data_IF_180978631484
#
_entry.id   IF_180978631484
#
_cell.length_a   1.000
_cell.length_b   1.000
_cell.length_c   1.000
_cell.angle_alpha   90.00
_cell.angle_beta   90.00
_cell.angle_gamma   90.00
#
_symmetry.space_group_name_H-M   'P 1'
#
loop_
_entity.id
_entity.type
_entity.pdbx_description
1 polymer ?
#
# COMPACT_ATOMS: atom_id res chain seq x y z
N UNK A 1 -8.05 -1.85 13.51
CA UNK A 1 -8.32 -0.27 12.55
C UNK A 1 -7.00 0.11 12.74
N UNK A 2 -6.79 0.47 10.95
CA UNK A 2 -5.18 0.66 10.99
C UNK A 2 -5.13 2.40 10.53
N UNK A 3 -6.22 2.74 9.84
CA UNK A 3 -6.39 4.01 9.24
C UNK A 3 -8.22 4.51 9.67
N UNK A 4 -8.02 6.09 8.93
CA UNK A 4 -8.97 6.79 9.51
C UNK A 4 -9.80 6.81 8.44
N UNK A 5 -11.13 6.20 8.84
CA UNK A 5 -12.01 5.82 7.54
C UNK A 5 -13.66 6.25 8.36
N UNK A 6 -14.33 6.63 7.57
CA UNK A 6 -14.38 6.99 6.14
C UNK A 6 -13.72 8.08 5.91
N UNK A 7 -12.53 8.23 4.36
CA UNK A 7 -11.83 9.42 4.24
C UNK A 7 -12.57 10.46 3.74
N UNK A 8 -12.37 11.30 3.60
CA UNK A 8 -13.47 12.54 3.35
C UNK A 8 -13.60 12.69 1.42
N UNK A 9 -14.37 13.53 1.25
CA UNK A 9 -15.09 13.59 -0.17
C UNK A 9 -14.99 15.05 -0.22
N UNK A 10 -13.75 15.75 -0.99
CA UNK A 10 -14.13 17.31 -0.93
C UNK A 10 -14.27 17.71 -2.75
N UNK A 11 -14.73 19.28 -2.41
CA UNK A 11 -15.27 19.40 -3.75
C UNK A 11 -13.71 20.35 -4.12
N UNK A 12 -13.37 19.83 -5.74
CA UNK A 12 -12.68 21.11 -6.20
C UNK A 12 -12.92 21.79 -6.65
N UNK A 13 -13.52 23.05 -5.87
CA UNK A 13 -14.12 24.33 -6.58
C UNK A 13 -13.43 25.29 -7.77
N UNK A 14 -12.15 24.90 -7.24
CA UNK A 14 -10.96 25.52 -8.23
C UNK A 14 -10.74 24.97 -9.66
N UNK A 15 -10.43 23.68 -9.23
CA UNK A 15 -10.15 22.77 -10.95
C UNK A 15 -11.58 22.94 -11.55
N UNK A 16 -12.95 22.45 -10.72
CA UNK A 16 -13.98 22.71 -11.93
C UNK A 16 -14.33 24.11 -12.36
N UNK A 17 -14.42 25.32 -11.43
CA UNK A 17 -14.44 26.70 -12.30
C UNK A 17 -13.34 26.47 -13.53
N UNK A 18 -11.90 26.46 -12.94
CA UNK A 18 -11.06 26.59 -14.06
C UNK A 18 -11.26 26.05 -15.82
N UNK A 19 -12.12 24.38 -15.20
CA UNK A 19 -12.50 23.58 -16.68
C UNK A 19 -13.73 23.78 -17.40
N UNK A 20 -14.96 24.28 -16.92
CA UNK A 20 -15.89 25.23 -17.26
C UNK A 20 -16.75 23.98 -16.97
N UNK A 21 -16.78 22.47 -17.09
CA UNK A 21 -17.48 21.17 -17.11
C UNK A 21 -17.93 20.80 -15.76
N UNK A 22 -18.02 19.36 -15.57
CA UNK A 22 -18.94 18.84 -14.43
C UNK A 22 -18.18 19.34 -13.13
N UNK A 23 -18.67 19.45 -11.58
CA UNK A 23 -18.43 19.10 -10.49
C UNK A 23 -17.41 18.25 -10.52
N UNK A 24 -15.94 18.10 -9.86
CA UNK A 24 -15.30 17.73 -9.98
C UNK A 24 -14.86 17.34 -8.36
N UNK A 25 -14.73 16.51 -7.79
CA UNK A 25 -14.95 15.89 -6.44
C UNK A 25 -13.19 14.73 -6.17
N UNK A 26 -12.55 15.17 -4.66
CA UNK A 26 -11.23 14.25 -4.64
C UNK A 26 -11.91 13.28 -3.50
N UNK A 27 -11.59 12.03 -3.37
CA UNK A 27 -11.28 10.87 -2.61
C UNK A 27 -10.40 11.04 -1.53
N UNK A 28 -10.11 11.34 -0.37
CA UNK A 28 -8.96 11.88 0.18
C UNK A 28 -8.43 10.30 0.60
N UNK A 29 -8.19 9.27 -0.21
CA UNK A 29 -7.41 8.75 0.18
C UNK A 29 -5.89 8.79 0.58
N UNK A 30 -5.05 9.64 0.15
CA UNK A 30 -4.06 10.49 1.25
C UNK A 30 -4.25 10.70 2.27
N UNK A 31 -5.36 10.88 3.15
CA UNK A 31 -5.58 11.06 4.40
C UNK A 31 -6.40 10.03 5.55
N UNK A 32 -5.35 8.88 4.82
CA UNK A 32 -5.85 7.43 5.97
C UNK A 32 -5.33 7.30 7.13
N UNK A 33 -3.64 8.39 7.47
CA UNK A 33 -3.42 8.34 8.99
C UNK A 33 -2.05 7.55 8.91
N UNK A 34 -2.24 6.39 8.42
CA UNK A 34 -1.14 5.61 8.92
C UNK A 34 -0.19 6.04 8.32
N UNK A 35 1.16 6.04 9.07
CA UNK A 35 2.60 6.36 8.17
C UNK A 35 2.38 7.60 7.05
N UNK A 36 2.11 8.93 7.36
CA UNK A 36 1.75 9.73 6.71
C UNK A 36 0.60 9.21 5.42
N UNK A 37 -0.40 8.41 5.42
CA UNK A 37 -1.46 7.95 4.93
C UNK A 37 -0.73 7.38 3.12
N UNK A 38 -2.06 7.23 2.93
CA UNK A 38 -1.50 6.87 1.26
C UNK A 38 -3.07 5.65 1.15
N UNK A 39 -3.46 5.39 -0.13
CA UNK A 39 -4.31 4.72 -0.65
C UNK A 39 -3.96 2.76 -0.54
N UNK A 40 -2.68 2.61 0.49
CA UNK A 40 -2.53 1.18 0.59
C UNK A 40 -2.92 0.84 1.44
N UNK A 41 -3.42 1.64 2.87
CA UNK A 41 -3.98 1.65 4.18
C UNK A 41 -5.00 1.02 4.05
N UNK A 42 -5.97 1.02 3.35
CA UNK A 42 -7.19 0.23 2.92
C UNK A 42 -7.13 -0.93 2.53
N UNK A 43 -6.37 -1.29 1.86
CA UNK A 43 -5.71 -3.00 1.54
C UNK A 43 -5.00 -3.77 2.93
N UNK A 44 -4.48 -2.90 3.50
CA UNK A 44 -3.70 -3.50 4.97
C UNK A 44 -4.89 -3.49 6.04
N UNK A 45 -5.76 -2.82 5.75
CA UNK A 45 -6.99 -3.38 6.48
C UNK A 45 -7.73 -4.58 6.63
N UNK A 46 -7.29 -5.46 5.58
CA UNK A 46 -8.00 -6.73 5.40
C UNK A 46 -6.47 -7.30 5.27
N UNK A 47 -5.44 -7.14 4.75
CA UNK A 47 -4.17 -8.08 4.77
C UNK A 47 -3.91 -8.87 6.11
N UNK A 48 -3.35 -7.23 7.02
CA UNK A 48 -3.19 -7.35 8.51
C UNK A 48 -3.98 -8.11 8.92
N UNK A 49 -4.97 -7.60 9.41
CA UNK A 49 -5.75 -9.23 10.21
C UNK A 49 -5.79 -10.76 9.66
N UNK A 50 -5.51 -10.82 7.91
CA UNK A 50 -5.54 -12.18 7.48
C UNK A 50 -4.30 -12.60 7.89
N UNK A 51 -3.57 -12.21 8.11
CA UNK A 51 -1.69 -12.29 8.30
C UNK A 51 -1.64 -12.83 10.06
N UNK A 52 -2.62 -12.18 10.83
CA UNK A 52 -2.97 -12.26 11.89
C UNK A 52 -3.30 -13.71 12.58
N UNK A 53 -4.41 -13.61 11.67
CA UNK A 53 -5.52 -15.10 11.67
C UNK A 53 -4.64 -16.19 11.36
N UNK A 54 -3.73 -16.27 10.14
CA UNK A 54 -3.01 -17.14 9.69
C UNK A 54 -1.77 -17.56 10.53
N UNK A 55 -1.84 -16.83 11.87
CA UNK A 55 -0.81 -17.04 13.21
C UNK A 55 0.74 -16.33 12.68
N UNK A 56 0.75 -15.59 11.60
CA UNK A 56 2.35 -15.21 10.56
C UNK A 56 2.99 -14.54 12.24
N UNK A 57 4.13 -15.26 11.30
CA UNK A 57 5.59 -14.63 12.22
C UNK A 57 6.09 -13.46 11.68
N UNK A 58 6.42 -13.58 10.59
CA UNK A 58 6.48 -12.03 9.53
C UNK A 58 5.89 -11.83 8.01
N UNK A 59 5.39 -11.00 7.67
CA UNK A 59 5.26 -10.51 6.98
C UNK A 59 6.24 -10.02 5.34
N UNK A 60 5.93 -10.51 4.34
CA UNK A 60 7.19 -10.27 3.79
C UNK A 60 6.45 -9.60 2.23
N UNK A 61 7.01 -8.09 2.20
CA UNK A 61 6.40 -8.04 0.58
C UNK A 61 7.18 -7.54 -0.04
N UNK A 62 6.71 -6.93 -1.26
CA UNK A 62 7.81 -6.18 -2.14
C UNK A 62 7.31 -4.55 -3.03
N UNK A 63 8.77 -3.89 -3.15
CA UNK A 63 8.41 -2.84 -3.66
C UNK A 63 9.52 -2.17 -4.16
N UNK A 64 9.32 -0.82 -5.25
CA UNK A 64 10.13 0.07 -5.18
C UNK A 64 10.79 0.13 -3.75
N UNK A 65 12.25 1.52 -4.41
CA UNK A 65 12.92 1.96 -2.87
C UNK A 65 12.25 2.50 -2.80
N UNK A 66 11.18 3.86 -2.85
CA UNK A 66 10.52 4.82 -2.88
C UNK A 66 9.05 4.29 -2.83
N UNK A 67 8.53 2.90 -2.46
CA UNK A 67 7.47 2.35 -2.93
C UNK A 67 6.08 2.78 -1.62
N UNK A 68 5.21 3.59 -1.90
CA UNK A 68 3.78 3.65 -0.42
C UNK A 68 3.50 2.81 -0.10
N UNK A 69 3.40 1.50 -0.41
CA UNK A 69 2.83 0.45 0.39
C UNK A 69 4.06 -0.42 0.62
N UNK A 70 5.01 -0.04 0.09
CA UNK A 70 6.55 -0.92 1.68
C UNK A 70 6.18 -0.11 2.81
N UNK A 71 6.25 1.56 2.64
CA UNK A 71 5.98 1.92 4.03
C UNK A 71 4.81 1.80 5.10
N UNK A 72 3.62 1.84 4.14
CA UNK A 72 2.34 1.75 4.86
C UNK A 72 2.18 0.12 5.24
N UNK A 73 3.13 -0.96 4.67
CA UNK A 73 2.87 -2.08 5.02
C UNK A 73 4.03 -2.11 6.58
N UNK A 74 5.07 -1.97 6.39
CA UNK A 74 6.07 -1.69 7.41
C UNK A 74 5.45 -0.99 8.86
N UNK A 75 4.65 0.23 8.64
CA UNK A 75 4.00 0.61 9.45
C UNK A 75 2.86 0.32 10.29
N UNK A 76 2.09 -0.58 9.33
CA UNK A 76 1.40 -1.61 9.75
C UNK A 76 1.45 -2.66 10.46
N UNK A 77 2.88 -2.88 9.74
CA UNK A 77 3.33 -4.78 10.97
C UNK A 77 3.89 -3.97 12.42
N UNK A 78 4.27 -2.63 12.26
CA UNK A 78 4.85 -2.08 13.84
C UNK A 78 3.79 -1.82 14.96
N UNK A 79 2.59 -1.15 14.00
CA UNK A 79 1.25 -1.13 15.34
C UNK A 79 1.10 -2.28 15.50
N UNK A 80 0.92 -3.64 14.67
CA UNK A 80 0.33 -4.80 15.14
C UNK A 80 1.57 -5.84 15.79
N UNK A 81 3.01 -5.19 16.15
CA UNK A 81 3.92 -6.35 16.67
C UNK A 81 3.86 -7.01 15.66
N UNK A 82 4.31 -7.20 14.27
CA UNK A 82 4.33 -8.43 13.59
C UNK A 82 6.15 -8.15 12.99
N UNK A 83 6.48 -8.81 12.30
CA UNK A 83 8.04 -8.53 12.22
C UNK A 83 7.72 -8.26 10.23
N UNK A 84 8.19 -7.50 9.87
CA UNK A 84 8.60 -6.70 8.40
C UNK A 84 9.55 -7.24 7.97
N UNK A 85 9.47 -8.44 6.81
CA UNK A 85 11.26 -7.76 5.75
C UNK A 85 10.04 -7.31 4.44
N UNK A 86 10.84 -6.14 3.92
CA UNK A 86 10.43 -5.73 2.87
C UNK A 86 11.86 -5.95 1.82
N UNK A 87 11.19 -6.43 0.95
CA UNK A 87 12.10 -6.44 -0.89
C UNK A 87 11.99 -5.15 -1.28
N UNK A 88 12.69 -4.62 -1.76
CA UNK A 88 12.63 -3.05 -2.44
C UNK A 88 13.55 -3.27 -3.66
N UNK A 89 12.91 -3.50 -4.94
CA UNK A 89 13.95 -3.08 -6.33
C UNK A 89 14.10 -2.44 -6.92
N UNK A 90 15.13 -2.48 -6.79
CA UNK A 90 16.44 -1.13 -7.04
C UNK A 90 16.00 -1.40 -8.83
N UNK A 91 15.52 0.14 -9.18
CA UNK A 91 15.07 0.19 -10.83
C UNK A 91 16.07 1.16 -11.11
N UNK A 92 16.72 1.85 -10.50
CA UNK A 92 17.75 3.05 -11.16
C UNK A 92 18.90 2.20 -11.46
N UNK A 93 19.55 2.38 -12.37
CA UNK A 93 20.98 1.85 -12.84
C UNK A 93 22.20 2.75 -11.48
N UNK A 94 21.94 4.04 -11.15
CA UNK A 94 23.00 5.21 -10.17
C UNK A 94 21.88 5.78 -9.43
N UNK A 95 21.71 4.87 -8.52
CA UNK A 95 20.56 5.93 -7.68
C UNK A 95 21.36 6.56 -6.76
N UNK A 96 21.07 8.31 -6.48
CA UNK A 96 21.74 9.09 -6.15
C UNK A 96 21.53 8.71 -4.43
N UNK A 97 22.73 9.01 -3.65
CA UNK A 97 22.78 8.52 -1.83
C UNK A 97 21.13 8.67 -1.29
N UNK A 98 20.75 10.42 -1.51
CA UNK A 98 19.04 10.77 -0.99
C UNK A 98 18.31 9.38 -1.26
N UNK A 99 18.12 9.35 -2.56
CA UNK A 99 17.08 7.86 -3.08
C UNK A 99 17.16 6.86 -2.79
N UNK A 100 18.32 6.28 -1.77
CA UNK A 100 18.59 5.54 -1.16
C UNK A 100 18.20 5.73 0.17
N UNK A 101 18.59 6.66 1.19
CA UNK A 101 18.17 6.95 1.99
C UNK A 101 17.52 7.80 3.08
N UNK A 102 16.38 8.39 1.54
CA UNK A 102 15.68 9.57 2.69
C UNK A 102 14.75 9.37 1.66
N UNK A 103 12.80 9.61 2.53
CA UNK A 103 11.98 9.14 2.28
C UNK A 103 11.39 8.01 2.19
N UNK A 104 10.54 7.08 1.67
CA UNK A 104 9.64 5.92 2.21
C UNK A 104 10.94 4.86 2.63
N UNK A 105 12.12 4.68 1.83
CA UNK A 105 13.27 3.65 2.49
C UNK A 105 13.86 4.27 3.80
N UNK A 106 13.87 5.44 4.10
CA UNK A 106 14.20 6.00 5.73
C UNK A 106 12.86 5.56 6.50
N UNK A 107 11.84 5.89 6.29
CA UNK A 107 10.75 5.45 7.12
C UNK A 107 10.27 3.85 6.68
N UNK A 108 10.73 3.14 6.09
CA UNK A 108 10.60 1.58 6.43
C UNK A 108 11.52 1.27 7.28
N UNK A 109 12.80 1.90 7.48
CA UNK A 109 14.13 1.88 8.61
C UNK A 109 13.41 1.84 9.87
N UNK A 110 12.78 3.26 10.00
CA UNK A 110 12.55 3.88 11.10
C UNK A 110 10.93 2.83 11.44
N UNK A 111 10.46 2.54 10.87
CA UNK A 111 9.21 1.25 10.89
C UNK A 111 9.96 0.11 11.73
N UNK A 112 11.33 -0.28 11.71
CA UNK A 112 11.74 -1.32 12.03
C UNK A 112 11.47 -2.72 11.11
N UNK A 113 11.63 -2.16 9.68
CA UNK A 113 11.35 -3.30 8.81
C UNK A 113 12.61 -3.71 8.71
N UNK A 114 13.43 -5.21 8.41
CA UNK A 114 14.24 -6.08 7.69
C UNK A 114 14.14 -5.28 6.43
N UNK A 115 15.02 -4.90 5.68
CA UNK A 115 15.14 -4.69 3.99
C UNK A 115 16.01 -5.32 3.18
N UNK A 116 16.10 -5.95 2.70
CA UNK A 116 16.97 -6.88 1.30
C UNK A 116 16.69 -6.00 -0.40
N UNK A 117 17.22 -5.70 -0.70
CA UNK A 117 17.59 -4.62 -1.53
C UNK A 117 18.11 -5.97 -2.80
N UNK A 118 17.10 -5.82 -3.79
CA UNK A 118 16.84 -7.15 -5.14
C UNK A 118 17.40 -6.21 -5.85
N UNK A 119 18.68 -6.86 -6.56
CA UNK A 119 19.56 -6.11 -7.59
C UNK A 119 18.36 -5.72 -8.93
N UNK A 120 19.26 -4.85 -9.68
CA UNK A 120 18.35 -4.12 -10.80
C UNK A 120 18.93 -5.75 -11.80
N UNK A 121 19.49 -6.38 -11.99
CA UNK A 121 20.05 -7.63 -12.78
C UNK A 121 19.06 -8.80 -12.49
N UNK A 122 18.46 -8.85 -11.56
CA UNK A 122 17.41 -9.64 -10.80
C UNK A 122 15.98 -9.67 -10.60
N UNK A 123 15.02 -10.97 -11.32
CA UNK A 123 13.90 -10.84 -11.35
C UNK A 123 13.11 -10.60 -9.56
N UNK A 124 12.65 -9.19 -9.31
CA UNK A 124 12.16 -9.47 -7.81
C UNK A 124 11.20 -10.62 -8.04
N UNK A 125 10.21 -10.98 -8.41
CA UNK A 125 9.69 -12.22 -8.04
C UNK A 125 10.16 -13.23 -8.04
N UNK A 126 11.27 -13.62 -8.52
CA UNK A 126 12.22 -14.92 -8.08
C UNK A 126 12.56 -15.04 -6.83
N UNK A 127 13.38 -13.39 -6.76
CA UNK A 127 14.28 -13.47 -5.66
C UNK A 127 13.56 -13.07 -4.19
N UNK A 128 12.19 -12.84 -4.34
CA UNK A 128 11.15 -12.89 -3.35
C UNK A 128 10.82 -14.33 -2.89
N UNK A 129 10.31 -15.26 -3.93
CA UNK A 129 10.00 -16.44 -3.90
C UNK A 129 11.39 -17.15 -3.06
N UNK A 130 12.38 -17.15 -3.36
CA UNK A 130 13.26 -17.65 -3.16
C UNK A 130 13.43 -17.33 -1.56
N UNK A 131 13.74 -16.44 -1.16
CA UNK A 131 13.76 -15.01 0.19
C UNK A 131 12.63 -16.06 1.61
N UNK A 132 11.52 -16.08 0.39
CA UNK A 132 9.84 -16.90 1.25
C UNK A 132 9.89 -18.27 1.24
N UNK A 133 10.57 -19.35 0.64
CA UNK A 133 11.07 -20.35 0.63
C UNK A 133 11.91 -20.71 1.97
N UNK A 134 13.49 -20.01 1.87
CA UNK A 134 14.33 -20.12 2.57
C UNK A 134 13.99 -19.92 4.07
N UNK A 135 12.97 -19.13 4.51
CA UNK A 135 12.38 -18.37 5.77
C UNK A 135 11.32 -19.90 5.99
N UNK A 136 10.40 -20.25 4.95
CA UNK A 136 9.59 -21.54 5.77
C UNK A 136 10.42 -22.75 5.37
N UNK A 137 11.24 -22.67 5.07
CA UNK A 137 12.08 -24.04 5.36
C UNK A 137 13.31 -24.34 6.45
N UNK A 138 13.50 -23.32 7.35
CA UNK A 138 13.64 -22.56 8.55
C UNK A 138 12.55 -22.68 9.67
N UNK A 139 11.39 -22.94 9.45
CA UNK A 139 10.26 -23.44 10.19
C UNK A 139 9.08 -22.17 10.39
N UNK A 140 9.54 -20.73 9.64
CA UNK A 140 8.80 -19.92 9.93
C UNK A 140 7.80 -19.58 9.12
N UNK A 141 6.85 -19.28 10.04
CA UNK A 141 5.30 -18.83 9.30
C UNK A 141 5.06 -17.65 8.44
N UNK A 142 5.27 -17.43 7.58
CA UNK A 142 5.68 -16.63 6.52
C UNK A 142 4.36 -16.19 5.49
N UNK A 143 3.64 -14.70 6.27
CA UNK A 143 2.59 -14.19 4.74
C UNK A 143 2.93 -12.99 4.33
N UNK A 144 2.80 -13.83 3.33
CA UNK A 144 3.45 -12.64 1.72
C UNK A 144 2.43 -11.27 1.15
N UNK A 145 2.81 -10.99 1.31
CA UNK A 145 1.60 -9.54 0.57
C UNK A 145 2.35 -9.05 -1.14
N UNK A 146 1.78 -9.13 -1.82
CA UNK A 146 2.26 -8.80 -3.02
C UNK A 146 2.09 -7.37 -3.29
N UNK A 147 3.38 -7.37 -4.41
CA UNK A 147 3.17 -5.95 -4.90
C UNK A 147 2.30 -4.64 -4.90
N UNK A 148 1.95 -3.97 -4.20
CA UNK A 148 1.16 -2.76 -4.00
C UNK A 148 -0.31 -3.19 -3.22
N UNK A 149 -0.28 -4.67 -2.38
CA UNK A 149 -1.14 -5.16 -1.89
C UNK A 149 -2.31 -5.84 -2.70
N UNK A 150 -1.88 -6.21 -3.87
CA UNK A 150 -2.95 -6.40 -5.26
C UNK A 150 -3.02 -7.82 -5.16
N UNK A 151 -4.12 -8.43 -4.52
CA UNK A 151 -5.21 -9.65 -4.30
C UNK A 151 -6.13 -9.69 -3.82
N UNK A 152 -6.71 -10.58 -3.70
CA UNK A 152 -7.98 -10.93 -3.61
C UNK A 152 -8.42 -10.24 -2.13
N UNK A 153 -8.01 -10.34 -1.15
CA UNK A 153 -8.04 -10.04 0.21
C UNK A 153 -7.92 -8.44 0.27
N UNK A 154 -6.90 -7.79 -0.10
CA UNK A 154 -6.20 -6.92 -0.63
C UNK A 154 -7.95 -5.71 -0.63
N UNK A 155 -8.05 -6.38 -2.24
CA UNK A 155 -9.00 -5.61 -2.97
C UNK A 155 -10.23 -5.16 -2.19
N UNK A 156 -10.75 -6.09 -0.79
CA UNK A 156 -11.91 -5.23 0.02
C UNK A 156 -11.49 -4.28 0.06
N UNK A 157 -10.56 -3.56 0.45
CA UNK A 157 -10.10 -2.80 0.98
C UNK A 157 -11.13 -1.49 -0.34
N UNK A 158 -10.83 -1.72 -1.42
CA UNK A 158 -11.39 -0.77 -2.45
C UNK A 158 -12.88 -1.19 -2.55
N UNK A 159 -13.83 -2.33 -2.23
CA UNK A 159 -15.13 -2.48 -2.36
C UNK A 159 -15.41 -1.68 -0.98
N UNK A 160 -14.50 -1.32 -0.38
CA UNK A 160 -15.48 -0.60 1.28
C UNK A 160 -15.23 1.09 0.71
N UNK A 161 -14.19 1.35 -0.17
CA UNK A 161 -13.96 3.01 -0.59
C UNK A 161 -15.15 2.78 -1.27
N UNK A 162 -15.32 1.89 -2.24
CA UNK A 162 -17.12 2.08 -2.76
C UNK A 162 -17.96 2.32 -2.27
N UNK A 163 -18.10 1.31 -1.50
CA UNK A 163 -19.50 1.54 -0.43
C UNK A 163 -19.63 3.12 0.70
N UNK A 164 -18.65 3.37 0.98
CA UNK A 164 -18.57 4.55 1.83
C UNK A 164 -18.97 5.61 0.15
N UNK A 165 -18.46 5.89 -0.83
CA UNK A 165 -18.60 6.78 -1.91
C UNK A 165 -20.20 6.79 -2.49
N UNK A 166 -20.59 5.58 -2.39
CA UNK A 166 -22.22 4.86 -2.65
C UNK A 166 -23.44 5.55 -1.78
N UNK A 167 -23.03 5.42 -0.20
CA UNK A 167 -22.98 6.17 0.80
C UNK A 167 -23.34 8.05 0.68
N UNK A 168 -22.42 8.15 0.21
CA UNK A 168 -22.57 9.88 -0.05
C UNK A 168 -23.19 10.64 -1.82
N UNK A 169 -23.06 9.59 -1.80
CA UNK A 169 -24.01 9.58 -3.75
C UNK A 169 -24.89 9.99 -3.50
N UNK A 170 -26.34 10.17 -2.61
CA UNK A 170 -27.23 11.20 -2.44
C UNK A 170 -26.92 12.64 -2.36
N UNK A 171 -25.80 12.57 -2.19
CA UNK A 171 -25.24 14.00 -1.79
C UNK A 171 -24.95 14.53 -3.10
N UNK A 172 -24.25 14.19 -3.53
CA UNK A 172 -23.50 14.33 -4.70
C UNK A 172 -23.95 14.00 -6.07
N UNK A 173 -24.29 12.75 -6.14
CA UNK A 173 -25.11 12.44 -7.77
C UNK A 173 -23.47 12.44 -8.35
N UNK A 174 -23.11 11.57 -8.22
CA UNK A 174 -21.56 10.92 -9.19
C UNK A 174 -22.14 10.37 -10.37
N UNK A 175 -21.62 10.75 -10.96
CA UNK A 175 -21.85 10.41 -12.69
C UNK A 175 -20.39 9.40 -13.30
N UNK A 176 -19.48 9.88 -12.46
CA UNK A 176 -18.01 8.86 -13.12
C UNK A 176 -17.40 8.83 -12.02
N UNK A 177 -16.58 7.86 -12.13
CA UNK A 177 -15.34 8.02 -11.32
C UNK A 177 -13.85 7.54 -11.98
N UNK A 178 -12.91 8.30 -11.73
CA UNK A 178 -11.62 8.43 -12.27
C UNK A 178 -10.56 8.10 -11.34
N UNK A 179 -10.01 7.12 -11.36
CA UNK A 179 -8.65 6.49 -10.44
C UNK A 179 -7.46 5.94 -11.47
N UNK A 180 -5.97 6.26 -10.49
CA UNK A 180 -4.73 5.66 -11.51
C UNK A 180 -4.85 4.58 -11.05
N UNK A 181 -4.56 3.25 -11.72
CA UNK A 181 -4.42 1.83 -12.59
C UNK A 181 -2.37 1.61 -12.59
N UNK A 182 -2.15 1.12 -11.33
CA UNK A 182 -0.56 0.79 -11.48
C UNK A 182 -0.75 -1.09 -10.99
N UNK A 183 -1.30 -1.26 -9.70
CA UNK A 183 -0.78 -3.22 -9.70
C UNK A 183 -2.67 -3.29 -9.53
N UNK A 184 -3.77 -3.28 -10.48
CA UNK A 184 -4.78 -3.27 -10.24
C UNK A 184 -5.95 -3.16 -9.15
N UNK A 185 -5.45 -3.48 -8.12
CA UNK A 185 -6.26 -3.64 -6.88
C UNK A 185 -6.81 -2.35 -6.37
N UNK A 186 -6.77 -1.36 -7.11
CA UNK A 186 -7.67 0.32 -7.09
C UNK A 186 -9.10 0.03 -7.64
N UNK A 187 -8.87 -0.72 -8.98
CA UNK A 187 -9.93 -1.14 -9.96
C UNK A 187 -10.89 -2.36 -9.58
N UNK A 188 -10.69 -3.50 -8.59
CA UNK A 188 -11.29 -3.95 -7.53
C UNK A 188 -12.41 -4.12 -7.97
#
# INVERSE_FOLDING_TARGET
>A
KLGHFPTPIEHLKNITKYLGGPNIFIKRDDCTGLATGGNKTRKLEFLIPDAIKNKTKIVVTVGAVQSNHARQTAAACTLMGLKCLIILEQRLKNPPDAYMNSGNIFLDKLFGAEIKICPRSENVSYFSQKIVQDLQLKGTNVYFIPGGGSNEIGALGYVECLNEIIKENSKYNFTQIVHATGSAGTQS
#
